data_IF_089907291430
#
_entry.id   IF_089907291430
#
_cell.length_a   1.000
_cell.length_b   1.000
_cell.length_c   1.000
_cell.angle_alpha   90.00
_cell.angle_beta   90.00
_cell.angle_gamma   90.00
#
_symmetry.space_group_name_H-M   'P 1'
#
loop_
_entity.id
_entity.type
_entity.pdbx_description
1 polymer ?
#
# COMPACT_ATOMS: atom_id res chain seq x y z
N UNK A 1 -31.07 9.46 -0.67
CA UNK A 1 -30.19 9.30 -1.40
C UNK A 1 -29.92 10.18 -2.19
N UNK A 2 -28.50 11.28 -1.90
CA UNK A 2 -28.00 12.22 -2.30
C UNK A 2 -27.48 11.45 -4.02
N UNK A 3 -27.76 11.59 -4.86
CA UNK A 3 -27.52 11.40 -6.51
C UNK A 3 -26.33 12.18 -6.74
N UNK A 4 -24.74 11.82 -6.73
CA UNK A 4 -24.44 12.76 -7.54
C UNK A 4 -23.26 11.93 -8.40
N UNK A 5 -22.92 12.59 -9.38
CA UNK A 5 -22.03 12.15 -10.56
C UNK A 5 -20.71 11.98 -9.81
N UNK A 6 -19.99 10.66 -10.61
CA UNK A 6 -18.65 10.97 -9.79
C UNK A 6 -17.70 11.41 -10.87
N UNK A 7 -16.19 11.88 -10.14
CA UNK A 7 -15.65 12.01 -10.15
C UNK A 7 -14.73 11.26 -11.59
N UNK A 8 -14.00 12.47 -12.30
CA UNK A 8 -13.40 11.09 -13.32
C UNK A 8 -11.80 11.28 -12.34
N UNK A 9 -11.08 10.09 -12.42
CA UNK A 9 -9.95 9.61 -12.51
C UNK A 9 -8.97 9.58 -13.05
N UNK A 10 -7.75 10.84 -12.86
CA UNK A 10 -6.50 10.77 -13.78
C UNK A 10 -5.70 9.38 -14.01
N UNK A 11 -6.30 8.26 -13.87
CA UNK A 11 -5.35 7.14 -13.83
C UNK A 11 -6.39 6.31 -14.34
N UNK A 12 -5.60 5.09 -15.56
CA UNK A 12 -6.39 4.08 -16.15
C UNK A 12 -5.71 2.72 -15.46
N UNK A 13 -4.73 2.77 -14.49
CA UNK A 13 -3.69 1.61 -14.55
C UNK A 13 -3.56 1.82 -12.71
N UNK A 14 -3.64 0.85 -11.96
CA UNK A 14 -3.63 1.15 -10.68
C UNK A 14 -2.06 1.09 -10.45
N UNK A 15 -1.22 1.03 -11.04
CA UNK A 15 0.55 1.14 -11.03
C UNK A 15 1.09 2.20 -11.58
N UNK A 16 0.24 3.10 -12.24
CA UNK A 16 0.63 4.47 -13.02
C UNK A 16 0.96 5.29 -12.05
N UNK A 17 0.86 5.64 -10.86
CA UNK A 17 1.88 6.11 -9.89
C UNK A 17 2.98 5.46 -8.65
N UNK A 18 3.05 4.59 -9.36
CA UNK A 18 3.65 3.51 -8.57
C UNK A 18 5.13 3.88 -9.04
N UNK A 19 6.11 4.67 -8.81
CA UNK A 19 7.43 4.38 -8.91
C UNK A 19 8.42 3.09 -9.44
N UNK A 20 7.62 1.99 -8.72
CA UNK A 20 8.35 0.58 -8.74
C UNK A 20 9.09 0.64 -7.75
N UNK A 21 9.89 1.80 -6.58
CA UNK A 21 10.96 1.86 -5.77
C UNK A 21 10.69 0.53 -4.64
N UNK A 22 9.98 -0.08 -4.32
CA UNK A 22 10.46 -1.84 -3.70
C UNK A 22 10.10 -1.47 -2.20
N UNK A 23 10.04 -0.20 -1.52
CA UNK A 23 10.11 0.29 -0.47
C UNK A 23 9.12 -0.71 0.71
N UNK A 24 7.93 -0.49 0.18
CA UNK A 24 7.00 -0.97 0.78
C UNK A 24 7.14 -2.88 0.56
N UNK A 25 7.62 -3.08 0.08
CA UNK A 25 8.23 -4.58 -0.12
C UNK A 25 9.20 -4.73 1.41
N UNK A 26 9.69 -4.15 1.16
CA UNK A 26 11.11 -3.79 2.38
C UNK A 26 10.64 -3.45 3.78
N UNK A 27 9.32 -2.61 3.86
CA UNK A 27 9.21 -2.40 4.93
C UNK A 27 7.41 -3.48 5.53
N UNK A 28 7.83 -4.51 4.49
CA UNK A 28 6.46 -5.63 5.00
C UNK A 28 6.93 -6.92 6.18
N UNK A 29 6.67 -6.37 7.23
CA UNK A 29 6.94 -7.69 8.19
C UNK A 29 6.22 -8.90 8.11
N UNK A 30 5.64 -8.84 7.16
CA UNK A 30 4.67 -10.41 6.73
C UNK A 30 5.69 -10.90 5.78
N UNK A 31 6.19 -9.87 5.11
CA UNK A 31 6.95 -10.49 3.71
C UNK A 31 5.37 -10.72 2.39
N UNK A 32 4.29 -10.16 2.55
CA UNK A 32 2.95 -10.08 1.86
C UNK A 32 3.28 -9.26 0.93
N UNK A 33 4.11 -8.57 0.02
CA UNK A 33 3.98 -7.83 -1.16
C UNK A 33 5.17 -8.23 -1.82
N UNK A 34 4.86 -7.93 -3.12
CA UNK A 34 5.57 -8.41 -4.31
C UNK A 34 5.92 -7.18 -5.54
N UNK A 35 6.95 -7.46 -6.12
CA UNK A 35 6.70 -6.09 -7.02
C UNK A 35 5.86 -6.43 -8.58
N UNK A 36 5.80 -7.96 -8.49
CA UNK A 36 5.31 -8.27 -9.41
C UNK A 36 3.84 -8.69 -9.37
N UNK A 37 3.53 -9.51 -8.49
CA UNK A 37 1.88 -10.13 -7.88
C UNK A 37 1.48 -8.94 -6.77
N UNK A 38 1.87 -7.88 -6.80
CA UNK A 38 1.28 -7.01 -5.83
C UNK A 38 1.39 -7.66 -4.30
N UNK A 39 0.09 -7.00 -3.36
CA UNK A 39 -0.37 -7.15 -1.98
C UNK A 39 -1.05 -8.72 -1.73
N UNK A 40 -0.32 -9.38 -1.05
CA UNK A 40 -1.35 -10.70 -0.43
C UNK A 40 -1.80 -10.40 0.44
N UNK A 41 -3.39 -10.46 0.71
CA UNK A 41 -4.07 -10.34 1.26
C UNK A 41 -4.34 -11.19 2.75
N UNK A 42 -4.09 -12.31 2.13
CA UNK A 42 -4.55 -13.17 3.30
C UNK A 42 -3.31 -13.64 3.90
N UNK A 43 -1.46 -13.23 3.58
CA UNK A 43 -0.82 -13.40 4.48
C UNK A 43 -1.03 -11.82 5.71
N UNK A 44 -1.21 -10.84 4.56
CA UNK A 44 -1.51 -9.74 5.62
C UNK A 44 -2.30 -10.13 6.79
N UNK A 45 -3.10 -10.14 6.94
CA UNK A 45 -4.44 -10.96 7.19
C UNK A 45 -3.97 -11.43 8.46
N UNK A 46 -3.57 -12.37 8.35
CA UNK A 46 -2.68 -13.47 9.54
C UNK A 46 -2.06 -13.07 10.47
N UNK A 47 -1.29 -11.98 9.59
CA UNK A 47 0.13 -11.46 10.44
C UNK A 47 -0.86 -10.14 11.03
N UNK A 48 -1.84 -9.70 10.57
CA UNK A 48 -2.83 -8.78 11.27
C UNK A 48 -3.37 -9.21 12.68
N UNK A 49 -4.06 -10.75 12.70
CA UNK A 49 -4.27 -11.65 13.88
C UNK A 49 -3.67 -11.27 14.76
N UNK A 50 -2.26 -11.68 14.64
CA UNK A 50 -1.09 -12.08 15.62
C UNK A 50 -0.71 -11.26 16.22
N UNK A 51 -1.19 -9.85 15.65
CA UNK A 51 -0.69 -8.47 15.90
C UNK A 51 -1.74 -7.67 16.87
N UNK A 52 -3.27 -8.45 16.65
CA UNK A 52 -4.28 -7.36 17.46
C UNK A 52 -4.35 -8.55 18.56
N UNK A 53 -4.07 -10.08 18.89
CA UNK A 53 -3.99 -10.70 19.80
C UNK A 53 -2.75 -10.08 20.45
N UNK A 54 -1.47 -10.15 20.26
CA UNK A 54 -0.49 -9.21 21.01
C UNK A 54 -0.21 -7.73 21.50
N UNK A 55 -1.54 -7.02 20.78
CA UNK A 55 -1.00 -5.78 21.06
C UNK A 55 -2.68 -5.39 21.31
N UNK A 56 -3.64 -5.77 22.06
CA UNK A 56 -5.19 -5.46 22.46
C UNK A 56 -4.81 -4.28 23.43
N UNK A 57 -5.89 -3.26 23.40
CA UNK A 57 -6.80 -3.38 22.29
C UNK A 57 -6.12 -2.95 20.69
N UNK A 58 -5.44 -2.52 20.48
CA UNK A 58 -5.00 -1.93 18.88
C UNK A 58 -5.11 -2.98 18.16
N UNK A 59 -5.71 -2.77 16.94
CA UNK A 59 -5.40 -3.54 15.59
C UNK A 59 -4.73 -2.28 14.42
N UNK A 60 -3.95 -3.08 13.55
CA UNK A 60 -3.52 -2.78 12.61
C UNK A 60 -1.82 -2.95 12.21
N UNK A 61 -1.35 -2.75 10.68
CA UNK A 61 -0.09 -2.33 10.78
C UNK A 61 -0.22 -1.60 9.33
N UNK A 62 0.62 -0.48 9.33
CA UNK A 62 1.21 0.56 8.04
C UNK A 62 2.35 0.72 7.69
N UNK A 63 2.99 -0.32 7.75
CA UNK A 63 4.45 -0.32 7.55
C UNK A 63 5.01 -0.38 6.69
N UNK A 64 3.51 -0.48 5.34
CA UNK A 64 3.94 -0.52 3.67
C UNK A 64 3.67 1.11 3.51
N UNK A 65 3.15 1.76 4.09
CA UNK A 65 2.78 3.52 4.46
C UNK A 65 3.60 4.35 4.14
N UNK A 66 4.67 3.72 5.36
CA UNK A 66 5.73 4.64 5.89
C UNK A 66 6.98 4.73 5.07
N UNK A 67 7.85 5.64 5.15
CA UNK A 67 9.14 5.71 4.59
C UNK A 67 9.03 5.69 2.96
N UNK A 68 8.45 5.85 2.36
CA UNK A 68 7.82 4.90 1.08
C UNK A 68 7.84 6.62 0.10
N UNK A 69 8.50 6.81 -0.62
CA UNK A 69 8.07 7.79 -1.63
C UNK A 69 6.94 8.32 -2.24
N UNK A 70 5.83 7.39 -2.01
CA UNK A 70 4.05 7.66 -2.09
C UNK A 70 3.35 8.31 -1.26
N UNK A 71 4.11 8.53 0.72
CA UNK A 71 3.23 8.17 1.76
C UNK A 71 3.12 10.07 1.56
N UNK A 72 3.40 10.79 1.33
CA UNK A 72 2.84 11.99 1.39
C UNK A 72 2.19 12.82 0.07
N UNK A 73 2.88 12.33 -1.33
CA UNK A 73 2.27 12.43 -3.10
C UNK A 73 2.69 11.27 -4.01
N UNK A 74 1.86 11.73 -5.05
CA UNK A 74 2.81 11.40 -5.92
C UNK A 74 4.42 11.12 -6.43
N UNK A 75 4.71 9.92 -6.34
CA UNK A 75 6.10 9.91 -6.31
C UNK A 75 6.49 10.63 -8.23
N UNK A 76 7.85 11.09 -8.66
CA UNK A 76 8.04 11.25 -10.04
C UNK A 76 8.56 10.18 -10.51
N UNK A 77 8.37 9.54 -11.80
CA UNK A 77 8.62 8.73 -12.01
C UNK A 77 10.18 8.36 -12.08
N UNK A 78 10.99 7.25 -12.22
CA UNK A 78 11.98 7.23 -12.24
C UNK A 78 12.70 7.72 -13.51
N UNK A 79 12.00 7.76 -14.62
CA UNK A 79 12.61 8.57 -16.04
C UNK A 79 12.61 9.99 -16.24
N UNK A 80 12.68 10.61 -15.23
CA UNK A 80 12.28 12.33 -15.37
C UNK A 80 13.97 12.63 -15.23
N UNK A 81 14.92 12.41 -15.62
CA UNK A 81 16.29 13.18 -16.20
C UNK A 81 16.32 14.14 -16.68
#
# INVERSE_FOLDING_TARGET
MLDLEPDRRDYENIYEYCSMCGKCVKNCPANAISLIYGKSHDACSDFLDKTAEKYKPRYGCGKCQINVPCESNIPMPCNSK
#
